data_IF_247144657674
#
_entry.id   IF_247144657674
#
_cell.length_a   1.000
_cell.length_b   1.000
_cell.length_c   1.000
_cell.angle_alpha   90.00
_cell.angle_beta   90.00
_cell.angle_gamma   90.00
#
_symmetry.space_group_name_H-M   'P 1'
#
loop_
_entity.id
_entity.type
_entity.pdbx_description
1 polymer ?
#
# COMPACT_ATOMS: atom_id res chain seq x y z
N UNK A 1 21.71 15.31 -8.93
CA UNK A 1 21.33 14.33 -8.95
C UNK A 1 20.33 13.98 -7.90
N UNK A 2 19.12 13.26 -7.75
CA UNK A 2 18.73 12.97 -6.73
C UNK A 2 18.36 11.76 -6.99
N UNK A 3 17.66 11.12 -5.57
CA UNK A 3 16.92 9.81 -5.46
C UNK A 3 15.82 9.97 -4.68
N UNK A 4 15.08 8.99 -4.45
CA UNK A 4 14.05 8.58 -3.57
C UNK A 4 13.47 7.36 -3.33
N UNK A 5 13.31 6.92 -2.21
CA UNK A 5 12.90 5.53 -2.12
C UNK A 5 11.11 5.75 -1.86
N UNK A 6 10.52 4.87 -2.71
CA UNK A 6 8.92 4.82 -2.95
C UNK A 6 8.62 3.24 -2.80
N UNK A 7 7.33 3.37 -2.36
CA UNK A 7 6.37 2.25 -2.73
C UNK A 7 6.01 2.09 -3.93
N UNK A 8 6.71 0.48 -4.11
CA UNK A 8 5.72 -0.19 -5.71
C UNK A 8 4.34 0.21 -5.96
N UNK A 9 4.09 0.77 -7.03
CA UNK A 9 2.75 1.12 -7.02
C UNK A 9 2.65 2.27 -6.72
N UNK A 10 2.76 3.41 -6.29
CA UNK A 10 1.95 4.17 -5.29
C UNK A 10 2.90 5.03 -6.39
N UNK A 11 3.41 5.84 -7.21
CA UNK A 11 3.51 6.22 -8.36
C UNK A 11 2.81 6.40 -9.43
N UNK A 12 2.02 7.92 -9.39
CA UNK A 12 0.83 8.21 -10.44
C UNK A 12 1.56 8.14 -11.99
N UNK A 13 1.04 7.38 -12.90
CA UNK A 13 1.45 6.92 -14.09
C UNK A 13 2.14 8.37 -14.86
N UNK A 14 1.57 9.40 -14.55
CA UNK A 14 1.39 10.87 -14.88
C UNK A 14 3.04 11.12 -14.79
N UNK A 15 3.88 10.76 -13.59
CA UNK A 15 5.10 10.83 -12.80
C UNK A 15 5.84 9.71 -13.51
N UNK A 16 5.51 8.73 -13.20
CA UNK A 16 6.50 7.11 -13.67
C UNK A 16 6.86 6.74 -14.81
N UNK A 17 6.59 7.78 -16.16
CA UNK A 17 7.36 7.98 -17.38
C UNK A 17 8.68 8.81 -17.14
N UNK A 18 9.02 9.75 -16.41
CA UNK A 18 9.61 10.63 -16.48
C UNK A 18 10.96 10.22 -14.99
N UNK A 19 10.80 9.38 -14.56
CA UNK A 19 11.31 8.24 -13.43
C UNK A 19 11.76 6.79 -13.84
N UNK A 20 13.29 6.68 -14.05
CA UNK A 20 13.59 5.48 -13.78
C UNK A 20 13.63 4.31 -12.10
N UNK A 21 13.20 3.16 -12.59
CA UNK A 21 13.19 2.76 -10.80
C UNK A 21 14.03 1.50 -10.92
N UNK A 22 14.75 1.48 -9.57
CA UNK A 22 16.06 0.53 -9.53
C UNK A 22 14.90 -0.20 -8.07
N UNK A 23 14.65 -1.33 -8.63
CA UNK A 23 14.10 -2.15 -7.11
C UNK A 23 16.00 -2.71 -6.51
N UNK A 24 15.30 -2.44 -4.86
CA UNK A 24 16.68 -3.09 -4.32
C UNK A 24 16.67 -4.43 -4.08
N UNK A 25 17.90 -4.74 -4.53
CA UNK A 25 18.59 -6.25 -3.92
C UNK A 25 19.68 -6.94 -2.97
N UNK A 26 18.92 -7.04 -1.97
CA UNK A 26 17.53 -8.30 -1.97
C UNK A 26 16.64 -7.13 -1.82
N UNK A 27 15.06 -7.73 -1.89
CA UNK A 27 13.81 -7.06 -1.95
C UNK A 27 13.65 -5.95 -0.84
N UNK A 28 13.45 -5.14 -0.45
CA UNK A 28 13.02 -4.21 0.85
C UNK A 28 11.66 -3.89 0.85
N UNK A 29 10.69 -4.70 1.70
CA UNK A 29 9.07 -5.34 2.09
C UNK A 29 8.56 -4.29 3.19
N UNK A 30 7.54 -3.31 3.16
CA UNK A 30 7.01 -2.52 4.29
C UNK A 30 5.65 -3.60 4.38
N UNK A 31 5.34 -3.79 5.77
CA UNK A 31 4.18 -3.91 5.90
C UNK A 31 2.79 -2.88 6.61
N UNK A 32 1.57 -2.79 5.32
CA UNK A 32 0.87 -1.93 5.49
C UNK A 32 -0.80 -2.39 6.50
N UNK A 33 -1.38 -1.46 7.02
CA UNK A 33 -2.55 -2.53 7.98
C UNK A 33 -3.11 -1.17 8.18
N UNK A 34 -4.19 -1.77 8.05
CA UNK A 34 -6.14 -0.86 8.60
C UNK A 34 -5.66 -1.15 10.00
N UNK A 35 -6.08 0.45 10.60
CA UNK A 35 -5.95 0.69 12.33
C UNK A 35 -7.33 1.42 12.48
N UNK A 36 -7.64 0.84 13.49
CA UNK A 36 -8.57 1.58 13.73
C UNK A 36 -8.73 1.60 15.37
N UNK A 37 -9.47 2.59 15.87
CA UNK A 37 -9.65 2.50 17.83
C UNK A 37 -9.89 1.22 18.02
N UNK A 38 -8.80 0.80 19.63
CA UNK A 38 -9.49 -0.85 20.22
C UNK A 38 -10.89 -0.76 20.84
N UNK A 39 -11.90 -1.59 20.55
CA UNK A 39 -12.90 -1.81 21.25
C UNK A 39 -13.84 -0.84 19.99
N UNK A 40 -13.98 -0.35 19.32
CA UNK A 40 -14.62 0.19 18.34
C UNK A 40 -15.22 -0.50 17.27
N UNK A 41 -16.43 -0.84 17.29
CA UNK A 41 -17.33 -1.13 16.66
C UNK A 41 -17.52 -1.05 15.30
N UNK A 42 -16.99 -1.65 14.10
CA UNK A 42 -16.98 -1.15 12.71
C UNK A 42 -18.55 -0.98 12.26
N UNK A 43 -18.74 -0.11 11.50
CA UNK A 43 -19.70 0.17 10.93
C UNK A 43 -20.30 -1.25 9.49
N UNK A 44 -21.21 -1.42 9.52
CA UNK A 44 -21.86 -2.14 8.23
C UNK A 44 -20.70 -2.12 7.39
N UNK A 45 -20.75 -0.69 6.29
CA UNK A 45 -19.34 -0.47 5.69
C UNK A 45 -18.13 -0.64 5.51
N UNK A 46 -17.85 -0.24 6.98
CA UNK A 46 -16.67 -0.20 7.55
C UNK A 46 -16.29 -1.84 7.50
N UNK A 47 -16.90 -2.45 7.94
CA UNK A 47 -16.31 -4.06 7.77
C UNK A 47 -16.81 -4.57 6.62
N UNK A 48 -17.67 -4.75 5.96
CA UNK A 48 -17.77 -4.41 4.36
C UNK A 48 -16.62 -4.27 3.70
N UNK A 49 -15.92 -3.24 4.21
CA UNK A 49 -14.61 -2.58 3.08
C UNK A 49 -13.56 -3.69 3.40
N UNK A 50 -13.14 -4.19 5.25
CA UNK A 50 -11.98 -4.65 5.95
C UNK A 50 -12.24 -6.40 5.11
N UNK A 51 -13.14 -6.54 4.82
CA UNK A 51 -13.44 -7.51 4.29
C UNK A 51 -13.09 -7.95 2.28
N UNK A 52 -13.29 -7.03 2.04
CA UNK A 52 -13.24 -7.01 1.09
C UNK A 52 -11.51 -6.62 0.70
N UNK A 53 -10.73 -5.43 1.58
CA UNK A 53 -9.07 -5.61 1.48
C UNK A 53 -8.80 -7.23 2.22
N UNK A 54 -9.41 -7.26 2.57
CA UNK A 54 -8.52 -9.51 3.35
C UNK A 54 -8.74 -10.00 2.31
N UNK A 55 -9.59 -10.30 1.31
CA UNK A 55 -9.89 -10.53 0.40
C UNK A 55 -8.87 -10.10 -0.93
N UNK A 56 -8.71 -8.84 -1.09
CA UNK A 56 -7.23 -8.70 -2.32
C UNK A 56 -6.50 -8.93 -1.86
N UNK A 57 -6.14 -8.69 -0.41
CA UNK A 57 -4.56 -8.92 0.09
C UNK A 57 -4.08 -10.27 0.47
N UNK A 58 -5.12 -11.43 0.01
CA UNK A 58 -4.98 -12.95 0.02
C UNK A 58 -3.98 -13.16 -1.24
N UNK A 59 -3.11 -12.42 -1.11
CA UNK A 59 -1.67 -13.23 -2.56
C UNK A 59 -0.54 -13.62 -1.79
#
# INVERSE_FOLDING_TARGET
LGAAICIDGMIPQEFATRVVFRPFAPALVSDVYLAWRKNAALSPAASALVDAVRRMSAK
#
